data_IF_212172294091
#
_entry.id   IF_212172294091
#
_cell.length_a   1.000
_cell.length_b   1.000
_cell.length_c   1.000
_cell.angle_alpha   90.00
_cell.angle_beta   90.00
_cell.angle_gamma   90.00
#
_symmetry.space_group_name_H-M   'P 1'
#
loop_
_entity.id
_entity.type
_entity.pdbx_description
1 polymer ?
#
# COMPACT_ATOMS: atom_id res chain seq x y z
N UNK A 1 -9.22 5.20 -13.98
CA UNK A 1 -9.83 4.88 -14.57
C UNK A 1 -9.46 5.06 -15.41
N UNK A 2 -8.80 6.00 -16.65
CA UNK A 2 -8.68 5.87 -18.09
C UNK A 2 -8.31 4.54 -18.77
N UNK A 3 -7.38 3.56 -17.53
CA UNK A 3 -6.89 2.22 -18.36
C UNK A 3 -7.84 1.44 -18.75
N UNK A 4 -9.66 1.60 -18.35
CA UNK A 4 -10.51 0.72 -18.40
C UNK A 4 -10.95 0.76 -19.74
N UNK A 5 -11.24 2.27 -20.15
CA UNK A 5 -11.51 2.82 -21.40
C UNK A 5 -10.92 2.68 -22.78
N UNK A 6 -9.26 2.56 -22.64
CA UNK A 6 -8.03 2.41 -23.23
C UNK A 6 -8.52 0.74 -23.81
N UNK A 7 -8.47 -0.22 -23.01
CA UNK A 7 -8.60 -1.37 -22.92
C UNK A 7 -9.99 -1.97 -24.14
N UNK A 8 -10.81 -1.25 -23.62
CA UNK A 8 -12.40 -1.32 -24.11
C UNK A 8 -12.31 -0.92 -26.24
N UNK A 9 -11.15 -0.31 -25.94
CA UNK A 9 -10.90 0.35 -27.30
C UNK A 9 -9.80 -0.88 -28.73
N UNK A 10 -9.91 -1.80 -27.70
CA UNK A 10 -8.72 -2.72 -28.92
C UNK A 10 -7.70 -2.49 -29.04
N UNK A 11 -7.13 -1.37 -28.63
CA UNK A 11 -5.55 -1.24 -29.07
C UNK A 11 -4.66 -1.50 -28.49
N UNK A 12 -4.08 -2.97 -28.49
CA UNK A 12 -3.68 -4.04 -27.64
C UNK A 12 -2.06 -3.58 -28.00
N UNK A 13 -1.80 -2.96 -28.55
CA UNK A 13 -0.58 -1.60 -29.17
C UNK A 13 0.11 -0.62 -28.47
N UNK A 14 -1.09 0.04 -27.60
CA UNK A 14 -1.01 0.85 -26.85
C UNK A 14 -1.40 0.71 -25.53
N UNK A 15 -1.86 -0.36 -24.90
CA UNK A 15 -2.31 -0.89 -23.44
C UNK A 15 -1.15 -0.77 -22.89
N UNK A 16 0.17 -0.88 -23.51
CA UNK A 16 1.29 -1.55 -23.06
C UNK A 16 1.47 0.04 -21.83
N UNK A 17 1.48 0.96 -22.89
CA UNK A 17 1.92 2.91 -22.54
C UNK A 17 0.98 2.94 -21.45
N UNK A 18 0.12 2.28 -20.65
CA UNK A 18 -0.87 3.17 -19.38
C UNK A 18 -0.71 1.83 -18.65
N UNK A 19 -0.50 0.73 -18.80
CA UNK A 19 0.19 -1.05 -18.50
C UNK A 19 1.52 -0.67 -17.52
N UNK A 20 1.99 0.22 -18.35
CA UNK A 20 3.66 0.08 -17.54
C UNK A 20 3.70 0.99 -15.99
N UNK A 21 3.09 2.18 -16.41
CA UNK A 21 3.34 3.02 -15.45
C UNK A 21 2.52 2.54 -13.95
N UNK A 22 1.62 1.89 -14.89
CA UNK A 22 0.46 1.63 -13.68
C UNK A 22 1.08 0.42 -12.99
N UNK A 23 1.67 -0.60 -13.41
CA UNK A 23 2.51 -1.80 -12.63
C UNK A 23 4.00 -1.06 -11.86
N UNK A 24 4.04 -0.83 -12.35
CA UNK A 24 5.95 0.49 -11.56
C UNK A 24 5.20 1.40 -10.26
N UNK A 25 4.15 1.96 -10.70
CA UNK A 25 3.42 3.14 -9.30
C UNK A 25 3.00 1.82 -8.39
N UNK A 26 2.36 0.21 -8.45
CA UNK A 26 1.93 -0.72 -8.21
C UNK A 26 3.28 -0.89 -7.52
N UNK A 27 4.34 -1.26 -7.81
CA UNK A 27 5.48 -1.62 -7.47
C UNK A 27 6.04 -0.81 -6.48
N UNK A 28 6.11 0.32 -6.77
CA UNK A 28 6.91 1.26 -5.22
C UNK A 28 5.82 1.66 -4.40
N UNK A 29 4.82 1.47 -4.80
CA UNK A 29 3.45 1.60 -3.42
C UNK A 29 3.51 0.55 -2.29
N UNK A 30 3.66 -0.84 -2.99
CA UNK A 30 3.67 -2.10 -2.40
C UNK A 30 4.88 -2.25 -1.80
N UNK A 31 6.54 -1.92 -2.60
CA UNK A 31 6.87 -1.46 -2.13
C UNK A 31 7.73 -0.85 -0.82
N UNK A 32 7.28 0.38 -0.69
CA UNK A 32 6.65 1.68 0.30
C UNK A 32 6.10 1.09 1.53
N UNK A 33 4.48 0.76 1.08
CA UNK A 33 3.64 0.40 2.11
C UNK A 33 4.48 -1.46 3.20
N UNK A 34 5.05 -2.01 2.12
CA UNK A 34 5.98 -3.45 2.91
C UNK A 34 6.79 -2.68 4.06
N UNK A 35 7.85 -1.87 3.72
CA UNK A 35 8.76 -1.13 4.26
C UNK A 35 8.13 -0.19 5.37
N UNK A 36 7.14 0.92 5.24
CA UNK A 36 6.33 1.13 6.45
C UNK A 36 5.91 0.36 7.71
N UNK A 37 5.57 -1.17 7.14
CA UNK A 37 4.80 -2.43 8.19
C UNK A 37 5.70 -2.61 9.04
N UNK A 38 6.88 -3.47 7.79
CA UNK A 38 7.95 -4.32 9.02
C UNK A 38 9.08 -3.57 8.71
N UNK A 39 9.90 -2.91 8.35
CA UNK A 39 10.73 -1.99 8.67
C UNK A 39 11.27 -2.16 9.95
N UNK A 40 12.69 -2.96 9.96
CA UNK A 40 13.38 -2.50 11.35
C UNK A 40 13.82 -1.48 11.75
N UNK A 41 13.98 -0.68 11.53
CA UNK A 41 14.09 0.78 11.36
C UNK A 41 13.18 1.59 11.66
N UNK A 42 12.90 2.22 13.55
CA UNK A 42 12.13 3.02 13.76
C UNK A 42 11.84 4.42 13.21
N UNK A 43 12.54 4.61 12.08
CA UNK A 43 12.51 6.11 11.56
C UNK A 43 11.08 5.47 10.06
N UNK A 44 11.11 4.06 9.57
CA UNK A 44 10.47 3.68 8.74
C UNK A 44 8.96 2.71 8.98
N UNK A 45 9.67 1.66 10.07
CA UNK A 45 8.65 0.83 10.76
C UNK A 45 7.78 1.61 11.33
N UNK A 46 6.50 1.39 11.12
CA UNK A 46 5.56 1.89 12.65
C UNK A 46 5.66 0.51 13.20
N UNK A 47 5.84 -0.42 12.85
CA UNK A 47 5.44 -1.59 14.38
C UNK A 47 6.95 -1.34 14.86
N UNK A 48 8.17 -0.90 14.69
CA UNK A 48 9.65 -0.36 15.39
C UNK A 48 9.44 0.12 15.96
N UNK A 49 8.51 1.68 15.54
CA UNK A 49 8.56 2.99 16.17
C UNK A 49 7.96 2.70 17.53
N UNK A 50 6.74 1.96 17.07
CA UNK A 50 5.83 1.56 18.51
C UNK A 50 6.61 0.62 19.52
N UNK A 51 7.67 -0.22 18.91
CA UNK A 51 7.90 -1.26 20.11
C UNK A 51 9.32 0.02 20.57
N UNK A 52 9.44 0.82 20.02
CA UNK A 52 10.75 2.19 20.68
C UNK A 52 9.99 2.41 21.93
N UNK A 53 9.33 2.77 21.55
CA UNK A 53 8.50 3.75 22.38
C UNK A 53 7.75 2.90 23.50
N UNK A 54 7.16 1.31 23.56
CA UNK A 54 6.95 0.54 24.10
C UNK A 54 7.91 0.75 25.73
N UNK A 55 8.37 0.16 24.46
CA UNK A 55 10.01 -0.37 25.59
C UNK A 55 10.95 1.06 26.73
N UNK A 56 10.83 2.39 25.72
CA UNK A 56 10.75 3.50 26.76
C UNK A 56 9.90 3.64 27.75
N UNK A 57 8.54 3.34 27.70
CA UNK A 57 7.18 3.17 28.18
C UNK A 57 8.25 2.56 29.43
N UNK A 58 8.30 1.19 29.44
CA UNK A 58 8.42 0.41 30.70
C UNK A 58 9.46 0.84 31.30
N UNK A 59 10.63 1.26 30.77
CA UNK A 59 11.95 1.79 31.46
C UNK A 59 11.87 3.18 32.36
N UNK A 60 10.23 3.62 32.03
CA UNK A 60 10.39 5.29 32.75
C UNK A 60 10.82 6.05 32.07
N UNK A 61 11.37 5.94 30.77
CA UNK A 61 11.73 7.04 29.92
C UNK A 61 11.15 7.89 28.96
N UNK A 62 10.78 8.98 29.13
CA UNK A 62 10.25 9.83 28.20
C UNK A 62 11.22 10.27 27.07
N UNK A 63 10.17 9.71 25.91
CA UNK A 63 11.58 9.95 24.57
C UNK A 63 10.81 11.11 24.38
N UNK A 64 11.83 12.12 23.80
CA UNK A 64 11.47 13.30 22.61
C UNK A 64 10.97 13.05 21.50
N UNK A 65 9.75 13.57 20.66
CA UNK A 65 9.31 14.54 21.13
C UNK A 65 7.94 14.34 22.35
N UNK A 66 7.75 13.74 22.52
CA UNK A 66 6.60 13.18 23.60
C UNK A 66 7.26 13.83 24.69
N UNK A 67 5.97 14.37 25.65
CA UNK A 67 6.49 15.24 27.01
C UNK A 67 6.16 14.25 28.14
N UNK A 68 4.95 13.45 27.84
CA UNK A 68 4.18 12.47 29.33
C UNK A 68 4.48 11.17 28.84
N UNK A 69 4.30 10.13 29.87
CA UNK A 69 4.70 8.83 29.30
C UNK A 69 3.07 8.32 28.74
N UNK A 70 2.14 8.93 28.95
CA UNK A 70 1.13 8.83 28.69
C UNK A 70 0.33 9.69 26.98
N UNK A 71 1.63 10.50 26.59
CA UNK A 71 1.57 10.87 25.13
C UNK A 71 2.14 9.59 24.70
N UNK A 72 3.55 9.13 25.04
CA UNK A 72 3.57 7.68 24.34
C UNK A 72 2.60 6.69 23.89
N UNK A 73 2.16 6.31 25.31
CA UNK A 73 1.15 5.07 24.59
C UNK A 73 0.46 5.36 23.74
N UNK A 74 -0.03 6.63 23.45
CA UNK A 74 -0.91 6.95 22.49
C UNK A 74 -0.53 6.91 20.92
N UNK A 75 1.22 7.08 20.89
CA UNK A 75 2.33 7.40 19.85
C UNK A 75 1.62 5.31 19.46
N UNK A 76 2.43 4.92 20.56
CA UNK A 76 2.25 3.37 20.40
C UNK A 76 0.70 3.04 19.20
N UNK A 77 0.23 3.16 20.00
CA UNK A 77 -1.13 2.75 19.68
C UNK A 77 -1.92 3.44 18.35
N UNK A 78 -1.00 4.73 18.09
CA UNK A 78 -1.85 5.18 16.78
C UNK A 78 -0.80 4.34 15.51
N UNK A 79 0.43 4.10 15.95
CA UNK A 79 1.35 3.30 14.94
C UNK A 79 1.37 1.84 14.40
N UNK A 80 0.47 1.51 15.40
CA UNK A 80 -0.40 -0.03 15.64
C UNK A 80 -1.23 0.44 14.24
N UNK A 81 -2.28 1.21 14.96
CA UNK A 81 -3.07 1.58 14.04
C UNK A 81 -3.01 1.64 12.56
N UNK A 82 -2.16 2.64 12.12
CA UNK A 82 -1.35 2.82 11.00
C UNK A 82 -0.81 1.92 10.17
N UNK A 83 -0.27 1.14 10.56
CA UNK A 83 0.29 -0.38 10.60
C UNK A 83 -0.68 -1.36 9.65
N UNK A 84 -1.91 -1.18 10.51
CA UNK A 84 -3.20 -2.25 10.28
C UNK A 84 -3.88 -1.47 8.74
N UNK A 85 -3.95 0.08 9.27
CA UNK A 85 -4.87 0.82 8.12
C UNK A 85 -4.22 0.91 6.70
N UNK A 86 -2.11 0.54 6.83
CA UNK A 86 -1.39 0.45 6.13
C UNK A 86 -1.72 -1.41 5.10
N UNK A 87 -1.54 -1.98 6.41
CA UNK A 87 -1.92 -3.67 5.08
C UNK A 87 -3.38 -3.60 5.14
N UNK A 88 -4.66 -3.16 5.11
CA UNK A 88 -5.80 -2.74 5.26
C UNK A 88 -5.93 -2.38 3.36
N UNK A 89 -5.17 -1.23 3.13
CA UNK A 89 -5.03 -0.16 2.19
C UNK A 89 -4.37 -1.30 0.97
N UNK A 90 -2.75 -1.89 1.34
CA UNK A 90 -2.20 -2.96 0.66
C UNK A 90 -3.35 -3.94 0.58
N UNK A 91 -3.91 -4.36 0.91
CA UNK A 91 -4.91 -5.66 0.22
C UNK A 91 -5.91 -5.28 -0.66
N UNK A 92 -6.77 -4.11 -0.51
CA UNK A 92 -6.88 -3.39 -1.56
C UNK A 92 -7.05 -3.09 -2.75
N UNK A 93 -5.69 -2.32 -2.77
CA UNK A 93 -4.69 -2.33 -3.86
C UNK A 93 -4.45 -3.77 -4.82
N UNK A 94 -3.68 -4.28 -4.12
CA UNK A 94 -3.61 -5.96 -4.73
C UNK A 94 -4.87 -6.75 -4.92
N UNK A 95 -6.22 -6.18 -4.35
CA UNK A 95 -7.56 -7.15 -4.93
C UNK A 95 -7.85 -5.98 -6.25
N UNK A 96 -8.03 -4.55 -6.42
CA UNK A 96 -7.91 -4.10 -7.63
C UNK A 96 -6.79 -4.72 -8.58
N UNK A 97 -5.95 -4.95 -8.48
CA UNK A 97 -4.68 -5.56 -9.04
C UNK A 97 -5.20 -6.61 -9.80
N UNK A 98 -5.68 -7.81 -8.90
CA UNK A 98 -5.78 -8.65 -9.22
C UNK A 98 -6.84 -8.60 -9.93
N UNK A 99 -8.29 -8.30 -10.13
CA UNK A 99 -9.18 -7.94 -11.13
C UNK A 99 -9.29 -7.28 -11.90
N UNK A 100 -7.84 -5.87 -12.02
CA UNK A 100 -7.37 -5.58 -13.37
C UNK A 100 -6.99 -6.45 -14.35
N UNK A 101 -6.11 -7.64 -13.42
CA UNK A 101 -5.15 -8.48 -14.47
C UNK A 101 -6.22 -9.98 -15.28
N UNK A 102 -7.20 -9.58 -13.92
CA UNK A 102 -8.65 -11.08 -14.89
C UNK A 102 -9.00 -10.24 -15.70
N UNK A 103 -9.33 -8.89 -15.36
CA UNK A 103 -10.42 -8.13 -16.69
C UNK A 103 -9.39 -8.35 -18.13
N UNK A 104 -7.94 -8.01 -17.87
CA UNK A 104 -7.03 -7.40 -19.14
C UNK A 104 -7.14 -9.11 -19.81
N UNK A 105 -7.36 -10.26 -18.79
CA UNK A 105 -7.11 -11.55 -19.40
C UNK A 105 -8.11 -12.23 -20.39
N UNK A 106 -9.45 -11.72 -19.58
CA UNK A 106 -10.91 -11.96 -20.31
C UNK A 106 -11.00 -11.30 -22.06
N UNK A 107 -10.03 -9.92 -21.84
CA UNK A 107 -10.72 -9.22 -22.58
C UNK A 107 -10.03 -9.72 -24.08
N UNK A 108 -8.35 -10.32 -23.78
CA UNK A 108 -7.67 -10.89 -24.45
C UNK A 108 -7.80 -12.60 -25.17
N UNK A 109 -9.50 -13.09 -24.22
CA UNK A 109 -9.72 -14.16 -24.45
C UNK A 109 -10.62 -13.37 -25.42
N UNK A 110 -11.77 -12.69 -25.46
CA UNK A 110 -12.90 -12.24 -26.00
C UNK A 110 -12.29 -11.58 -27.44
N UNK A 111 -11.94 -12.45 -28.52
CA UNK A 111 -11.90 -12.06 -29.80
C UNK A 111 -12.24 -10.91 -30.75
N UNK A 112 -13.50 -10.42 -30.08
CA UNK A 112 -14.29 -9.70 -30.62
C UNK A 112 -14.91 -8.64 -29.99
N UNK A 113 -14.58 -7.24 -30.56
CA UNK A 113 -14.77 -5.84 -30.30
C UNK A 113 -16.40 -5.83 -29.41
N UNK A 114 -16.25 -5.73 -27.93
CA UNK A 114 -17.70 -5.37 -27.14
C UNK A 114 -17.53 -3.60 -26.84
N UNK A 115 -17.64 -3.15 -28.33
CA UNK A 115 -18.05 -1.59 -28.27
C UNK A 115 -19.13 -1.36 -28.75
N UNK A 116 -20.53 -1.74 -28.15
CA UNK A 116 -21.93 -0.96 -28.85
C UNK A 116 -21.81 -0.15 -27.87
#
# INVERSE_FOLDING_TARGET
>A
MGTVVIFKMKKDRYAWVTAVPAAWLLACTMTAGWLKIFSADPKLGFLAHADKYAAAIAEGKVLAPAKTLEAMSRVVFNDRLDAALCALFMGVVLSVGVYSVKAILAARRAGRPTAQ
#
